data_IF_796001321284
#
_entry.id   IF_796001321284
#
_cell.length_a   1.000
_cell.length_b   1.000
_cell.length_c   1.000
_cell.angle_alpha   90.00
_cell.angle_beta   90.00
_cell.angle_gamma   90.00
#
_symmetry.space_group_name_H-M   'P 1'
#
loop_
_entity.id
_entity.type
_entity.pdbx_description
1 polymer ?
#
# COMPACT_ATOMS: atom_id res chain seq x y z
N UNK A 1 24.91 -32.59 -4.43
CA UNK A 1 24.41 -31.96 -3.24
C UNK A 1 24.08 -30.76 -3.35
N UNK A 2 24.24 -29.86 -4.23
CA UNK A 2 23.31 -28.49 -5.06
C UNK A 2 21.32 -28.42 -5.56
N UNK A 3 21.28 -29.38 -5.50
CA UNK A 3 20.06 -29.51 -6.19
C UNK A 3 18.71 -30.15 -4.71
N UNK A 4 19.12 -30.33 -3.33
CA UNK A 4 18.61 -30.38 -2.37
C UNK A 4 17.94 -29.55 -1.68
N UNK A 5 19.76 -28.01 -1.87
CA UNK A 5 19.32 -26.83 -1.24
C UNK A 5 17.80 -25.82 -1.60
N UNK A 6 17.78 -25.80 -3.12
CA UNK A 6 17.17 -25.05 -3.71
C UNK A 6 15.70 -25.16 -3.16
N UNK A 7 15.25 -26.86 -3.33
CA UNK A 7 13.94 -27.19 -2.56
C UNK A 7 13.44 -26.68 -1.45
N UNK A 8 14.42 -26.86 -0.42
CA UNK A 8 14.56 -26.14 0.77
C UNK A 8 14.18 -24.79 1.12
N UNK A 9 14.72 -24.27 0.19
CA UNK A 9 14.60 -22.20 0.21
C UNK A 9 13.36 -22.15 -0.50
N UNK A 10 12.85 -22.54 -1.43
CA UNK A 10 11.71 -22.24 -1.92
C UNK A 10 10.69 -22.66 -1.10
N UNK A 11 10.18 -23.86 -0.21
CA UNK A 11 9.52 -24.16 0.71
C UNK A 11 9.34 -23.26 1.79
N UNK A 12 10.20 -22.79 2.25
CA UNK A 12 10.19 -21.86 3.55
C UNK A 12 10.03 -20.42 2.82
N UNK A 13 10.10 -20.36 1.38
CA UNK A 13 9.31 -18.95 0.96
C UNK A 13 7.78 -18.80 1.01
N UNK A 14 7.42 -20.35 0.83
CA UNK A 14 6.07 -20.95 1.08
C UNK A 14 5.27 -20.57 2.27
N UNK A 15 6.28 -21.73 3.52
CA UNK A 15 5.79 -21.54 4.58
C UNK A 15 5.86 -20.10 5.02
N UNK A 16 6.42 -19.33 4.95
CA UNK A 16 6.43 -18.09 5.95
C UNK A 16 5.34 -17.04 5.75
N UNK A 17 4.94 -17.57 3.93
CA UNK A 17 3.31 -17.04 3.56
C UNK A 17 2.31 -17.11 3.84
N UNK A 18 2.48 -18.68 4.53
CA UNK A 18 1.50 -19.87 4.85
C UNK A 18 1.02 -20.31 6.29
N UNK A 19 2.28 -19.43 7.06
CA UNK A 19 1.81 -19.75 8.78
C UNK A 19 1.04 -18.03 9.03
N UNK A 20 -0.32 -18.26 9.30
CA UNK A 20 -1.06 -17.21 9.47
C UNK A 20 -2.34 -17.88 9.38
N UNK A 21 -2.53 -18.82 10.70
CA UNK A 21 -4.25 -19.52 11.17
C UNK A 21 -3.51 -20.57 12.40
N UNK A 22 -4.23 -20.51 13.48
CA UNK A 22 -4.17 -21.31 14.68
C UNK A 22 -2.39 -21.42 15.15
N UNK A 23 -2.18 -21.63 16.52
CA UNK A 23 -3.32 -21.63 17.42
C UNK A 23 -2.53 -20.78 19.26
N UNK A 24 -3.22 -20.36 19.51
CA UNK A 24 -2.84 -19.88 21.36
C UNK A 24 -3.93 -19.19 22.04
N UNK A 25 -5.20 -20.25 22.35
CA UNK A 25 -5.38 -20.57 23.62
C UNK A 25 -4.57 -20.91 24.69
N UNK A 26 -4.12 -20.11 25.48
CA UNK A 26 -3.18 -20.71 26.46
C UNK A 26 -3.97 -19.56 27.96
N UNK A 27 -4.07 -19.98 28.75
CA UNK A 27 -5.52 -19.71 30.31
C UNK A 27 -3.84 -18.82 30.47
N UNK A 28 -4.23 -17.82 30.80
CA UNK A 28 -3.65 -16.71 31.85
C UNK A 28 -4.24 -17.36 33.24
N UNK A 29 -3.09 -18.10 34.24
CA UNK A 29 -3.55 -17.99 35.60
C UNK A 29 -3.76 -16.13 36.35
N UNK A 30 -5.46 -16.22 36.43
CA UNK A 30 -4.92 -14.47 37.32
C UNK A 30 -4.90 -15.23 39.01
N UNK A 31 -3.72 -14.81 39.38
CA UNK A 31 -4.13 -15.16 41.46
C UNK A 31 -4.25 -13.21 41.36
N UNK A 32 -6.16 -13.37 41.56
CA UNK A 32 -6.33 -12.17 42.54
C UNK A 32 -7.02 -13.09 43.62
N UNK A 33 -6.24 -12.21 44.90
CA UNK A 33 -6.61 -12.21 46.03
C UNK A 33 -7.50 -11.42 46.40
N UNK A 34 -8.68 -11.73 46.81
CA UNK A 34 -9.47 -11.16 47.97
C UNK A 34 -10.99 -11.77 48.30
N UNK A 35 -10.86 -12.04 50.02
CA UNK A 35 -11.86 -12.68 50.49
C UNK A 35 -13.28 -11.76 50.01
N UNK A 36 -14.48 -12.63 50.28
CA UNK A 36 -15.45 -12.23 51.05
C UNK A 36 -16.47 -13.18 50.38
N UNK A 37 -16.94 -13.82 51.75
CA UNK A 37 -18.10 -14.96 51.84
C UNK A 37 -19.40 -14.64 51.73
N UNK A 38 -20.13 -15.20 51.04
CA UNK A 38 -21.52 -15.84 51.68
C UNK A 38 -22.58 -16.47 50.42
N UNK A 39 -22.85 -17.26 50.41
CA UNK A 39 -24.11 -18.36 50.46
C UNK A 39 -24.62 -18.45 49.08
N UNK A 40 -24.83 -19.51 48.11
CA UNK A 40 -25.88 -20.46 48.34
C UNK A 40 -26.42 -20.08 46.90
N UNK A 41 -26.59 -20.96 45.96
CA UNK A 41 -27.37 -22.49 45.87
C UNK A 41 -27.08 -23.18 44.39
N UNK A 42 -27.57 -24.47 44.48
CA UNK A 42 -27.53 -25.49 43.22
C UNK A 42 -28.62 -25.19 42.36
N UNK A 43 -28.43 -25.09 41.19
CA UNK A 43 -28.99 -26.98 40.64
C UNK A 43 -28.54 -26.99 39.21
N UNK A 44 -28.62 -28.31 38.79
CA UNK A 44 -28.45 -28.71 37.51
C UNK A 44 -29.30 -28.50 36.00
N UNK A 45 -28.80 -28.93 35.08
CA UNK A 45 -29.38 -30.04 34.61
C UNK A 45 -28.84 -30.31 32.86
N UNK A 46 -28.30 -31.24 32.59
CA UNK A 46 -27.74 -32.18 31.80
C UNK A 46 -29.39 -32.11 30.73
N UNK A 47 -29.62 -32.64 29.57
CA UNK A 47 -29.51 -33.58 28.90
C UNK A 47 -29.39 -33.90 27.15
N UNK A 48 -28.49 -35.16 26.97
CA UNK A 48 -28.46 -35.52 25.74
C UNK A 48 -29.74 -35.56 25.39
N UNK A 49 -29.70 -36.22 23.50
CA UNK A 49 -28.80 -36.42 22.63
C UNK A 49 -29.85 -37.32 20.80
N UNK A 50 -29.30 -37.81 20.07
CA UNK A 50 -29.72 -38.67 19.05
C UNK A 50 -30.20 -37.97 18.04
N UNK A 51 -29.47 -38.00 16.74
CA UNK A 51 -30.00 -38.90 15.22
C UNK A 51 -31.18 -39.55 14.71
N UNK A 52 -30.45 -39.30 13.65
CA UNK A 52 -32.11 -40.37 12.89
C UNK A 52 -32.32 -39.17 11.69
N UNK A 53 -32.22 -39.41 10.33
CA UNK A 53 -32.03 -40.61 8.81
C UNK A 53 -32.85 -39.41 8.22
N UNK A 54 -32.39 -39.54 6.62
CA UNK A 54 -32.82 -39.30 5.88
C UNK A 54 -33.65 -40.46 5.25
N UNK A 55 -34.81 -40.25 4.28
CA UNK A 55 -34.26 -40.62 2.66
C UNK A 55 -34.94 -39.47 1.18
N UNK A 56 -34.29 -39.54 0.51
CA UNK A 56 -34.46 -39.75 -1.50
C UNK A 56 -35.65 -39.41 -1.72
N UNK A 57 -35.46 -38.61 -2.76
CA UNK A 57 -36.05 -39.65 -4.36
C UNK A 57 -35.28 -38.16 -5.20
N UNK A 58 -34.65 -38.46 -6.53
CA UNK A 58 -34.19 -39.47 -7.55
C UNK A 58 -35.72 -38.74 -8.37
N UNK A 59 -35.26 -38.33 -9.92
CA UNK A 59 -35.53 -38.24 -11.11
C UNK A 59 -34.76 -37.46 -12.07
N UNK A 60 -34.02 -38.46 -13.08
CA UNK A 60 -33.51 -38.52 -14.37
C UNK A 60 -33.99 -38.86 -15.15
N UNK A 61 -33.81 -38.20 -16.51
CA UNK A 61 -33.99 -38.93 -17.82
C UNK A 61 -34.59 -38.09 -18.94
N UNK A 62 -34.49 -38.25 -20.44
CA UNK A 62 -33.82 -38.92 -21.23
C UNK A 62 -33.69 -38.16 -22.94
N UNK A 63 -32.88 -38.53 -23.33
CA UNK A 63 -32.32 -38.65 -24.60
C UNK A 63 -33.25 -38.60 -25.59
N UNK A 64 -33.46 -37.79 -27.03
CA UNK A 64 -33.55 -38.68 -27.95
C UNK A 64 -33.08 -37.68 -29.54
N UNK A 65 -32.38 -38.38 -30.24
CA UNK A 65 -32.18 -37.35 -31.97
C UNK A 65 -33.48 -37.57 -32.96
N UNK A 66 -33.44 -36.29 -33.77
CA UNK A 66 -33.33 -36.65 -35.00
C UNK A 66 -32.93 -35.30 -35.80
N UNK A 67 -32.79 -35.67 -37.21
CA UNK A 67 -32.21 -34.72 -38.33
C UNK A 67 -32.86 -33.76 -39.10
N UNK A 68 -31.74 -33.31 -39.89
CA UNK A 68 -32.20 -32.35 -41.25
C UNK A 68 -33.36 -32.14 -41.77
N UNK A 69 -33.29 -30.60 -42.16
CA UNK A 69 -33.29 -30.80 -43.91
C UNK A 69 -32.77 -29.21 -43.90
N UNK A 70 -31.78 -29.09 -45.00
CA UNK A 70 -31.15 -27.84 -45.43
C UNK A 70 -31.91 -27.55 -47.11
N UNK A 71 -32.34 -26.22 -47.41
CA UNK A 71 -32.62 -26.14 -48.53
C UNK A 71 -32.03 -24.34 -48.78
N UNK A 72 -31.95 -24.76 -50.13
CA UNK A 72 -30.87 -24.02 -51.19
C UNK A 72 -31.33 -22.36 -51.43
N UNK A 73 -30.55 -21.89 -52.24
CA UNK A 73 -30.15 -20.59 -52.95
C UNK A 73 -31.21 -19.39 -52.64
N UNK A 74 -30.81 -17.98 -52.57
CA UNK A 74 -29.87 -17.32 -54.15
C UNK A 74 -29.20 -16.27 -53.63
N UNK A 75 -28.15 -16.38 -54.32
CA UNK A 75 -27.44 -15.12 -54.99
C UNK A 75 -27.97 -14.47 -56.02
N UNK A 76 -28.12 -13.52 -56.35
CA UNK A 76 -28.21 -12.82 -57.33
C UNK A 76 -27.50 -10.87 -57.69
N UNK A 77 -26.74 -10.83 -58.25
CA UNK A 77 -25.53 -9.51 -58.19
C UNK A 77 -26.49 -9.04 -59.42
N UNK A 78 -26.32 -7.62 -58.79
CA UNK A 78 -25.70 -6.33 -59.77
C UNK A 78 -26.89 -5.43 -59.67
N UNK A 79 -26.12 -3.95 -59.97
CA UNK A 79 -26.98 -2.76 -59.55
C UNK A 79 -25.97 -1.84 -59.11
N UNK A 80 -25.29 -1.52 -59.57
CA UNK A 80 -24.31 0.17 -59.60
C UNK A 80 -25.51 1.01 -60.30
N UNK A 81 -25.90 2.20 -59.28
CA UNK A 81 -25.91 3.95 -59.88
C UNK A 81 -26.45 4.88 -58.46
N UNK A 82 -25.51 5.52 -58.83
CA UNK A 82 -24.88 6.90 -57.96
C UNK A 82 -26.47 7.38 -57.72
N UNK A 83 -26.68 7.77 -56.33
CA UNK A 83 -26.68 9.17 -56.11
C UNK A 83 -26.89 9.24 -54.47
N UNK A 84 -25.71 10.52 -54.12
CA UNK A 84 -25.71 11.42 -52.95
C UNK A 84 -27.04 11.38 -52.46
N UNK A 85 -27.13 11.13 -50.71
CA UNK A 85 -27.78 12.20 -49.90
C UNK A 85 -27.27 11.63 -48.38
N UNK A 86 -26.84 12.76 -47.69
CA UNK A 86 -27.12 13.32 -46.17
C UNK A 86 -26.34 12.82 -45.12
N UNK A 87 -24.99 12.77 -45.17
CA UNK A 87 -24.41 12.63 -43.38
C UNK A 87 -25.33 13.12 -42.69
N UNK A 88 -26.24 12.22 -42.01
CA UNK A 88 -26.72 12.73 -40.79
C UNK A 88 -26.10 11.97 -39.61
N UNK A 89 -25.00 12.91 -39.21
CA UNK A 89 -24.03 12.14 -37.69
C UNK A 89 -25.02 12.17 -36.65
N UNK A 90 -25.45 10.99 -37.00
CA UNK A 90 -25.89 10.20 -35.75
C UNK A 90 -24.69 9.97 -34.31
N UNK A 91 -25.22 11.59 -33.85
CA UNK A 91 -24.75 11.16 -32.46
C UNK A 91 -25.17 9.64 -31.71
N UNK A 92 -24.62 9.06 -31.72
CA UNK A 92 -25.25 7.80 -30.70
C UNK A 92 -25.00 8.55 -28.90
N UNK A 93 -26.24 8.84 -28.96
CA UNK A 93 -25.68 9.13 -27.46
C UNK A 93 -25.77 7.51 -26.85
N UNK A 94 -24.19 7.74 -26.12
CA UNK A 94 -24.06 6.61 -25.39
C UNK A 94 -24.89 6.31 -24.41
N UNK A 95 -25.43 4.74 -24.52
CA UNK A 95 -26.78 4.77 -23.18
C UNK A 95 -25.49 5.04 -22.03
N UNK A 96 -25.72 6.07 -20.85
CA UNK A 96 -25.02 5.90 -19.59
C UNK A 96 -25.25 4.72 -18.79
N UNK A 97 -24.50 3.95 -18.82
CA UNK A 97 -24.74 2.87 -17.81
C UNK A 97 -25.09 3.03 -16.55
N UNK A 98 -26.18 3.13 -16.12
CA UNK A 98 -26.59 3.76 -14.84
C UNK A 98 -26.55 2.18 -13.71
N UNK A 99 -26.05 1.60 -12.71
CA UNK A 99 -26.81 1.25 -11.68
C UNK A 99 -26.39 1.45 -10.39
N UNK A 100 -27.48 1.03 -9.88
CA UNK A 100 -27.91 1.34 -8.03
C UNK A 100 -27.68 -0.30 -7.80
N UNK A 101 -26.63 0.00 -6.43
CA UNK A 101 -25.80 -0.95 -5.79
C UNK A 101 -26.05 -0.61 -4.37
N UNK A 102 -27.12 -1.01 -3.51
CA UNK A 102 -27.37 -0.52 -1.79
C UNK A 102 -27.30 0.82 -1.80
N UNK A 103 -28.44 1.09 -2.92
CA UNK A 103 -29.11 2.40 -2.85
C UNK A 103 -28.19 3.64 -3.57
N UNK A 104 -27.19 3.22 -3.56
CA UNK A 104 -25.75 4.05 -4.31
C UNK A 104 -25.66 3.75 -5.53
N UNK A 105 -25.58 5.16 -6.74
CA UNK A 105 -25.73 5.57 -7.85
C UNK A 105 -24.41 4.93 -8.35
N UNK A 106 -24.13 4.23 -9.35
CA UNK A 106 -23.11 4.24 -10.21
C UNK A 106 -22.91 4.41 -11.70
N UNK A 107 -22.23 4.80 -12.22
CA UNK A 107 -22.26 5.47 -13.78
C UNK A 107 -20.95 5.16 -14.54
N UNK A 108 -21.39 4.37 -16.14
CA UNK A 108 -20.37 3.77 -16.37
C UNK A 108 -19.47 2.08 -15.54
N UNK A 109 -20.44 1.66 -14.72
CA UNK A 109 -19.85 1.08 -14.38
C UNK A 109 -20.83 -0.54 -14.98
N UNK A 110 -19.80 -1.60 -15.41
CA UNK A 110 -20.19 -2.68 -16.21
C UNK A 110 -20.05 -4.13 -15.45
N UNK A 111 -20.34 -4.32 -14.18
CA UNK A 111 -19.74 -5.09 -13.47
C UNK A 111 -18.88 -5.40 -12.36
N UNK A 112 -18.77 -6.09 -11.85
CA UNK A 112 -16.91 -7.24 -11.11
C UNK A 112 -16.32 -7.28 -12.40
N UNK A 113 -15.18 -6.27 -12.46
CA UNK A 113 -13.91 -7.20 -13.32
C UNK A 113 -12.43 -7.87 -12.48
N UNK A 114 -12.50 -8.14 -11.50
CA UNK A 114 -11.97 -9.03 -10.37
C UNK A 114 -12.54 -10.55 -11.20
N UNK A 115 -11.22 -11.45 -11.94
CA UNK A 115 -11.26 -12.73 -12.22
C UNK A 115 -11.23 -12.85 -14.12
N UNK A 116 -11.53 -11.49 -14.35
CA UNK A 116 -11.47 -11.00 -16.14
C UNK A 116 -10.32 -11.70 -16.22
N UNK A 117 -10.13 -12.74 -17.02
CA UNK A 117 -8.93 -12.89 -17.68
C UNK A 117 -8.49 -12.38 -18.76
N UNK A 118 -7.70 -10.79 -17.67
CA UNK A 118 -6.70 -10.25 -18.74
C UNK A 118 -5.19 -10.32 -19.32
N UNK A 119 -5.28 -10.96 -18.97
CA UNK A 119 -3.75 -12.25 -19.14
C UNK A 119 -3.82 -13.53 -19.77
N UNK A 120 -2.65 -13.68 -20.34
CA UNK A 120 -2.34 -15.14 -20.61
C UNK A 120 -0.38 -15.49 -19.92
N UNK A 121 -0.47 -16.05 -19.20
CA UNK A 121 0.49 -16.67 -18.62
C UNK A 121 1.52 -17.03 -19.79
N UNK A 122 2.84 -16.11 -18.77
CA UNK A 122 3.78 -16.26 -20.62
C UNK A 122 4.14 -15.79 -21.29
N UNK A 123 2.89 -14.63 -21.27
CA UNK A 123 2.93 -13.95 -22.88
C UNK A 123 3.50 -12.54 -22.02
N UNK A 124 4.52 -11.54 -22.86
CA UNK A 124 5.05 -10.85 -22.63
C UNK A 124 3.97 -9.83 -21.86
N UNK A 125 4.65 -8.82 -21.29
CA UNK A 125 3.28 -7.81 -20.98
C UNK A 125 3.17 -6.66 -21.80
N UNK A 126 3.24 -6.32 -22.28
CA UNK A 126 3.59 -5.53 -23.80
C UNK A 126 1.93 -5.71 -24.57
N UNK A 127 2.42 -7.11 -24.89
CA UNK A 127 1.28 -8.04 -25.37
C UNK A 127 -0.06 -7.87 -25.33
N UNK A 128 -0.12 -8.42 -23.74
CA UNK A 128 -1.18 -8.53 -23.11
C UNK A 128 -2.06 -7.27 -22.73
N UNK A 129 -0.84 -6.48 -22.66
CA UNK A 129 -1.83 -4.83 -22.33
C UNK A 129 -2.37 -4.24 -23.73
N UNK A 130 -1.52 -4.72 -24.54
CA UNK A 130 -2.58 -4.45 -26.16
C UNK A 130 -3.66 -4.58 -26.43
N UNK A 131 -3.60 -5.76 -25.72
CA UNK A 131 -4.61 -6.66 -26.22
C UNK A 131 -5.68 -6.45 -24.87
N UNK A 132 -5.82 -6.74 -23.69
CA UNK A 132 -6.89 -6.66 -22.72
C UNK A 132 -6.47 -5.26 -21.81
N UNK A 133 -7.24 -4.25 -22.45
CA UNK A 133 -7.39 -3.14 -21.82
C UNK A 133 -8.90 -3.18 -20.87
N UNK A 134 -8.21 -1.93 -19.60
CA UNK A 134 -8.80 -1.79 -18.39
C UNK A 134 -10.27 -1.03 -19.09
N UNK A 135 -11.39 -0.98 -18.22
CA UNK A 135 -12.79 -1.00 -18.65
C UNK A 135 -13.28 0.36 -18.70
N UNK A 136 -12.30 0.74 -17.76
CA UNK A 136 -12.55 2.51 -17.61
C UNK A 136 -13.01 2.86 -16.32
N UNK A 137 -12.65 4.41 -15.53
CA UNK A 137 -13.55 4.97 -14.09
C UNK A 137 -14.66 4.71 -14.42
N UNK A 138 -15.45 4.67 -13.36
CA UNK A 138 -16.53 4.73 -13.20
C UNK A 138 -16.85 6.31 -12.50
N UNK A 139 -18.46 6.43 -12.29
CA UNK A 139 -18.31 7.99 -11.77
C UNK A 139 -19.46 7.50 -10.13
N UNK A 140 -18.30 7.74 -9.13
CA UNK A 140 -18.95 6.82 -7.63
C UNK A 140 -19.38 8.02 -6.71
N UNK A 141 -19.81 8.40 -6.01
CA UNK A 141 -19.44 9.59 -4.57
C UNK A 141 -18.52 8.64 -3.69
N UNK A 142 -17.77 7.87 -4.22
CA UNK A 142 -16.79 7.36 -3.47
C UNK A 142 -15.60 7.44 -4.44
N UNK A 143 -14.53 7.61 -4.02
CA UNK A 143 -13.43 8.19 -4.50
C UNK A 143 -12.06 7.50 -3.94
N UNK A 144 -11.16 6.85 -4.44
CA UNK A 144 -9.70 6.72 -4.03
C UNK A 144 -8.97 7.68 -5.00
N UNK A 145 -7.53 8.19 -4.72
CA UNK A 145 -6.36 8.49 -5.17
C UNK A 145 -5.71 7.08 -5.66
N UNK A 146 -5.64 7.05 -7.11
CA UNK A 146 -4.65 5.97 -7.44
C UNK A 146 -3.87 6.21 -8.01
N UNK A 147 -2.23 5.90 -7.50
CA UNK A 147 -1.11 6.69 -8.11
C UNK A 147 -0.60 5.49 -8.92
N UNK A 148 0.41 5.62 -9.66
CA UNK A 148 1.31 4.60 -10.18
C UNK A 148 2.84 5.13 -10.90
N UNK A 149 3.70 5.01 -10.14
CA UNK A 149 4.98 5.75 -10.54
C UNK A 149 5.86 4.68 -10.58
N UNK A 150 7.30 5.07 -10.90
CA UNK A 150 8.64 4.02 -10.84
C UNK A 150 9.76 5.07 -11.30
N UNK A 151 10.47 4.01 -10.64
CA UNK A 151 11.70 4.99 -9.88
C UNK A 151 11.43 5.37 -8.74
N UNK A 152 11.26 4.90 -7.37
CA UNK A 152 10.65 5.52 -6.32
C UNK A 152 10.37 7.07 -6.19
N UNK A 153 9.39 6.62 -7.24
CA UNK A 153 8.18 8.34 -7.20
C UNK A 153 8.90 9.48 -8.45
N UNK A 154 9.86 8.88 -8.64
CA UNK A 154 10.53 9.66 -9.95
C UNK A 154 9.97 10.12 -11.26
N UNK A 155 9.51 9.35 -11.70
CA UNK A 155 8.31 9.15 -12.72
C UNK A 155 7.07 8.57 -12.78
N UNK A 156 6.18 9.69 -13.37
CA UNK A 156 4.70 9.21 -13.18
C UNK A 156 3.79 8.17 -14.39
N UNK A 157 3.73 7.50 -14.29
CA UNK A 157 2.92 6.53 -15.00
C UNK A 157 1.44 7.11 -15.01
N UNK A 158 0.41 6.89 -14.08
CA UNK A 158 -0.97 7.42 -13.95
C UNK A 158 -0.94 7.96 -12.52
N UNK A 159 -2.16 9.09 -12.46
CA UNK A 159 -2.40 9.39 -11.33
C UNK A 159 -3.70 9.99 -11.18
N UNK A 160 -4.38 9.62 -10.87
CA UNK A 160 -6.20 9.77 -10.75
C UNK A 160 -7.08 9.75 -9.83
N UNK A 161 -7.68 10.58 -9.36
CA UNK A 161 -8.92 10.54 -8.49
C UNK A 161 -9.74 9.43 -8.93
N UNK A 162 -10.27 8.04 -8.85
CA UNK A 162 -10.98 6.78 -9.39
C UNK A 162 -12.11 6.91 -8.77
N UNK A 163 -13.40 6.46 -8.92
CA UNK A 163 -14.35 6.30 -8.59
C UNK A 163 -14.38 4.35 -8.08
N UNK A 164 -14.64 4.44 -7.05
CA UNK A 164 -14.90 2.70 -6.16
C UNK A 164 -16.60 2.41 -5.73
N UNK A 165 -17.02 1.49 -6.03
CA UNK A 165 -18.00 0.40 -5.66
C UNK A 165 -17.81 0.66 -4.28
N UNK A 166 -18.97 1.15 -3.31
CA UNK A 166 -18.97 0.97 -1.53
C UNK A 166 -18.59 -0.76 -1.45
N UNK A 167 -17.24 -0.39 -0.88
CA UNK A 167 -16.58 -2.03 -0.05
C UNK A 167 -16.01 -2.81 -0.96
N UNK A 168 -16.12 -2.87 -2.33
CA UNK A 168 -15.20 -3.85 -3.11
C UNK A 168 -13.71 -3.67 -2.97
N UNK A 169 -12.96 -4.59 -3.16
CA UNK A 169 -11.51 -4.47 -3.12
C UNK A 169 -10.84 -3.67 -4.00
N UNK A 170 -9.21 -3.55 -3.36
CA UNK A 170 -8.70 -2.42 -4.27
C UNK A 170 -8.45 -2.91 -5.81
N UNK A 171 -8.00 -4.32 -5.97
CA UNK A 171 -8.26 -5.24 -7.22
C UNK A 171 -9.01 -4.67 -8.25
N UNK A 172 -10.56 -4.48 -7.87
CA UNK A 172 -11.30 -3.97 -8.28
C UNK A 172 -11.14 -2.32 -9.21
N UNK A 173 -10.06 -1.76 -8.29
CA UNK A 173 -10.12 -0.28 -8.61
C UNK A 173 -9.43 -0.98 -9.41
N UNK A 174 -8.02 -1.67 -9.52
CA UNK A 174 -6.86 -1.75 -10.48
C UNK A 174 -7.30 -1.81 -11.88
N UNK A 175 -8.40 -2.78 -12.10
CA UNK A 175 -8.42 -4.03 -13.16
C UNK A 175 -9.32 -2.55 -13.56
N UNK A 176 -10.10 -1.93 -13.21
CA UNK A 176 -10.85 -0.87 -14.18
C UNK A 176 -10.15 0.04 -14.71
N UNK A 177 -8.96 0.78 -14.16
CA UNK A 177 -8.40 1.83 -14.34
C UNK A 177 -7.10 1.14 -15.25
N UNK A 178 -6.56 0.04 -14.87
CA UNK A 178 -4.98 0.35 -15.16
C UNK A 178 -4.95 -1.26 -15.66
N UNK A 179 -4.59 -1.18 -17.28
CA UNK A 179 -4.05 -2.74 -18.15
C UNK A 179 -2.82 -3.51 -17.29
N UNK A 180 -3.41 -4.44 -16.32
CA UNK A 180 -2.80 -5.30 -15.36
C UNK A 180 -3.05 -6.34 -15.81
N UNK A 181 -1.31 -6.97 -15.15
CA UNK A 181 -1.18 -8.52 -15.57
C UNK A 181 -1.32 -9.40 -14.08
N UNK A 182 -1.44 -10.11 -13.68
CA UNK A 182 -1.15 -11.15 -12.63
C UNK A 182 -0.67 -12.44 -12.81
N UNK A 183 0.25 -13.02 -11.44
CA UNK A 183 0.84 -14.25 -11.65
C UNK A 183 0.04 -15.05 -10.33
N UNK A 184 0.24 -15.93 -10.12
CA UNK A 184 0.13 -16.66 -8.23
C UNK A 184 -1.36 -16.75 -8.56
N UNK A 185 -2.17 -17.45 -9.89
CA UNK A 185 -3.37 -17.30 -9.33
C UNK A 185 -4.40 -16.01 -9.02
N UNK A 186 -3.80 -15.11 -9.62
CA UNK A 186 -4.75 -13.76 -9.26
C UNK A 186 -4.21 -12.89 -8.41
N UNK A 187 -3.29 -13.36 -7.13
CA UNK A 187 -3.57 -12.29 -6.46
C UNK A 187 -1.99 -11.49 -6.72
N UNK A 188 -1.19 -11.48 -7.06
CA UNK A 188 -0.07 -10.86 -7.07
C UNK A 188 0.21 -10.09 -8.84
N UNK A 189 0.45 -8.62 -8.80
CA UNK A 189 0.32 -8.09 -9.40
C UNK A 189 1.79 -7.64 -10.17
N UNK A 190 2.21 -8.86 -11.29
CA UNK A 190 2.83 -8.49 -12.23
C UNK A 190 3.16 -7.65 -12.85
N UNK A 191 2.12 -6.91 -13.62
CA UNK A 191 2.56 -5.77 -14.72
C UNK A 191 1.47 -4.70 -14.18
N UNK A 192 1.70 -3.50 -14.77
CA UNK A 192 0.60 -2.43 -14.86
C UNK A 192 1.17 -1.74 -16.37
N UNK A 193 0.53 -1.58 -16.96
CA UNK A 193 0.37 -0.93 -18.10
C UNK A 193 1.98 -0.72 -18.67
N UNK A 194 1.83 -2.56 -19.04
CA UNK A 194 3.03 -2.55 -19.88
C UNK A 194 4.38 -2.98 -19.22
N UNK A 195 4.48 -2.51 -18.04
CA UNK A 195 5.49 -2.55 -17.69
C UNK A 195 5.62 -3.51 -16.38
N UNK A 196 6.42 -4.92 -16.44
CA UNK A 196 5.92 -6.11 -15.92
C UNK A 196 7.50 -6.68 -14.94
N UNK A 197 7.42 -6.99 -13.77
CA UNK A 197 7.99 -7.58 -12.76
C UNK A 197 9.41 -8.30 -13.63
N UNK A 198 10.59 -7.52 -13.37
CA UNK A 198 12.21 -8.36 -13.81
C UNK A 198 12.29 -9.77 -12.98
N UNK A 199 11.60 -9.66 -12.05
CA UNK A 199 11.57 -10.95 -11.30
C UNK A 199 11.15 -12.21 -11.26
N UNK A 200 9.46 -12.38 -11.18
CA UNK A 200 9.08 -13.38 -11.19
C UNK A 200 8.64 -14.64 -12.27
N UNK A 201 9.14 -14.03 -13.64
CA UNK A 201 8.63 -15.11 -15.09
C UNK A 201 10.79 -14.91 -15.39
N UNK A 202 11.23 -14.56 -15.05
CA UNK A 202 12.80 -14.34 -15.44
C UNK A 202 13.45 -15.37 -14.46
N UNK A 203 14.64 -15.85 -15.34
CA UNK A 203 15.81 -16.92 -15.36
C UNK A 203 16.94 -16.69 -15.11
N UNK A 204 18.34 -16.98 -14.54
CA UNK A 204 19.56 -16.59 -14.80
C UNK A 204 19.79 -15.45 -14.45
N UNK A 205 20.57 -14.56 -15.95
CA UNK A 205 20.90 -13.33 -15.74
C UNK A 205 20.29 -12.18 -15.92
N UNK A 206 19.28 -12.51 -16.47
CA UNK A 206 18.15 -11.61 -17.25
C UNK A 206 16.94 -11.33 -16.12
N UNK A 207 17.00 -11.97 -14.79
CA UNK A 207 16.12 -12.12 -13.58
C UNK A 207 17.03 -10.37 -12.79
N UNK A 208 16.10 -9.80 -12.41
CA UNK A 208 16.54 -8.68 -11.61
C UNK A 208 15.82 -8.45 -10.68
N UNK A 209 16.57 -7.59 -9.53
CA UNK A 209 15.55 -7.49 -8.22
C UNK A 209 14.70 -5.96 -8.61
N UNK A 210 13.59 -6.02 -9.35
CA UNK A 210 12.94 -4.72 -10.05
C UNK A 210 11.68 -5.42 -10.02
N UNK A 211 10.39 -4.80 -9.26
CA UNK A 211 9.11 -5.12 -8.86
C UNK A 211 7.94 -3.89 -8.57
N UNK A 212 6.82 -4.79 -8.55
CA UNK A 212 5.85 -3.63 -8.16
C UNK A 212 5.78 -3.76 -6.39
N UNK A 213 5.64 -2.50 -5.93
CA UNK A 213 5.07 -2.38 -4.67
C UNK A 213 4.19 -1.57 -4.77
N UNK A 214 3.28 -1.78 -3.25
CA UNK A 214 2.22 -0.71 -3.59
C UNK A 214 1.78 0.03 -1.80
N UNK A 215 1.86 1.11 -1.91
CA UNK A 215 1.27 1.34 -0.28
C UNK A 215 -0.10 2.22 -0.61
N UNK A 216 -0.39 1.96 0.66
CA UNK A 216 -1.78 2.71 1.41
C UNK A 216 -1.71 3.86 1.99
N UNK A 217 -2.18 4.73 1.84
CA UNK A 217 -1.92 6.38 2.79
C UNK A 217 -0.32 6.52 3.72
N UNK A 218 0.59 5.67 2.46
CA UNK A 218 1.88 5.79 2.69
C UNK A 218 2.16 4.94 3.68
N UNK A 219 2.17 3.73 3.76
CA UNK A 219 2.12 2.34 4.47
C UNK A 219 2.25 1.44 3.50
N UNK A 220 3.06 0.74 3.63
CA UNK A 220 3.49 -0.73 2.90
C UNK A 220 2.31 -1.48 3.40
N UNK A 221 1.82 -2.20 2.20
CA UNK A 221 0.50 -2.92 2.80
C UNK A 221 0.99 -4.41 3.74
N UNK A 222 0.46 -4.98 4.47
CA UNK A 222 0.81 -5.91 4.79
C UNK A 222 0.21 -7.22 4.07
N UNK A 223 -0.89 -6.70 3.43
CA UNK A 223 -1.95 -7.62 2.71
C UNK A 223 -1.99 -7.63 0.71
N UNK A 224 -2.21 -8.46 0.19
CA UNK A 224 -2.84 -7.91 -0.97
C UNK A 224 -3.92 -7.13 -1.79
N UNK A 225 -3.53 -6.64 -2.69
CA UNK A 225 -4.74 -5.65 -2.93
C UNK A 225 -5.81 -6.57 -3.45
N UNK A 226 -5.87 -7.58 -3.56
CA UNK A 226 -6.73 -8.20 -3.63
C UNK A 226 -8.06 -8.51 -2.34
N UNK A 227 -7.47 -8.10 -1.06
CA UNK A 227 -7.93 -8.53 -0.27
C UNK A 227 -8.23 -7.23 0.70
N UNK A 228 -7.41 -6.23 0.22
CA UNK A 228 -7.68 -4.70 1.02
C UNK A 228 -8.68 -4.36 0.38
N UNK A 229 -9.72 -3.43 1.28
CA UNK A 229 -11.01 -2.48 0.89
C UNK A 229 -10.58 -1.51 1.15
N UNK A 230 -10.78 -0.45 0.33
CA UNK A 230 -10.48 0.59 0.10
C UNK A 230 -11.22 1.70 0.71
N UNK A 231 -11.02 2.71 1.24
CA UNK A 231 -11.64 3.81 1.91
C UNK A 231 -11.79 5.21 0.94
N UNK A 232 -12.71 5.68 1.20
CA UNK A 232 -13.22 6.84 0.70
C UNK A 232 -11.70 7.86 0.79
N UNK A 233 -11.09 8.68 -0.19
CA UNK A 233 -9.88 9.25 0.08
C UNK A 233 -8.80 8.78 0.18
N UNK A 234 -8.66 7.20 0.01
CA UNK A 234 -7.21 6.49 0.76
C UNK A 234 -6.53 6.78 -0.54
N UNK A 235 -5.08 7.35 -0.71
CA UNK A 235 -4.12 6.99 -1.31
C UNK A 235 -3.72 5.63 -1.92
N UNK A 236 -3.96 4.04 -2.72
CA UNK A 236 -2.96 3.72 -3.13
C UNK A 236 -2.18 4.24 -4.46
N UNK A 237 -0.64 3.61 -4.05
CA UNK A 237 0.37 4.21 -4.44
C UNK A 237 0.91 3.37 -4.94
N UNK A 238 1.09 2.58 -6.28
CA UNK A 238 2.18 1.27 -6.62
C UNK A 238 3.39 2.46 -7.10
N UNK A 239 4.23 1.74 -6.91
CA UNK A 239 5.56 1.91 -7.60
C UNK A 239 6.75 0.67 -7.73
N UNK A 240 7.44 1.17 -9.16
CA UNK A 240 7.95 -0.30 -9.72
C UNK A 240 9.46 0.65 -9.40
N UNK A 241 10.05 0.08 -9.22
CA UNK A 241 11.42 -0.20 -8.39
C UNK A 241 12.79 -1.30 -8.31
N UNK A 242 13.74 -0.57 -7.91
CA UNK A 242 14.60 -1.93 -7.87
C UNK A 242 14.89 -2.00 -6.20
N UNK A 243 14.71 -2.86 -5.86
CA UNK A 243 14.81 -3.51 -4.32
C UNK A 243 15.79 -4.64 -3.91
N UNK A 244 17.52 -4.07 -4.73
CA UNK A 244 18.27 -5.42 -4.60
C UNK A 244 19.03 -4.92 -3.06
N UNK A 245 19.15 -3.59 -2.72
CA UNK A 245 19.44 -3.41 -1.44
C UNK A 245 18.61 -3.13 -0.64
N UNK A 246 17.06 -2.24 -0.71
CA UNK A 246 16.32 -2.23 0.16
C UNK A 246 15.11 -2.88 -0.21
N UNK A 247 14.78 -4.45 0.71
CA UNK A 247 14.03 -5.54 -0.02
C UNK A 247 12.78 -5.17 0.59
N UNK A 248 12.62 -3.96 1.45
CA UNK A 248 11.11 -3.47 1.87
C UNK A 248 11.05 -2.12 2.43
N UNK A 249 10.05 -0.93 2.17
CA UNK A 249 10.21 0.32 2.68
C UNK A 249 8.80 0.51 3.16
N UNK A 250 8.90 0.26 4.23
CA UNK A 250 7.39 -0.04 5.11
C UNK A 250 7.14 1.22 5.22
N UNK A 251 7.22 2.83 4.96
CA UNK A 251 6.61 3.71 5.28
C UNK A 251 7.48 5.02 4.13
N UNK A 252 6.27 5.54 3.57
CA UNK A 252 6.96 6.58 2.34
C UNK A 252 6.15 8.36 2.92
N UNK A 253 6.83 9.04 2.67
CA UNK A 253 6.13 10.03 2.74
C UNK A 253 5.35 10.95 1.94
N UNK A 254 5.08 10.23 0.56
CA UNK A 254 4.36 11.07 -0.41
C UNK A 254 3.22 10.68 -1.11
N UNK A 255 2.30 10.41 0.57
CA UNK A 255 0.97 10.59 0.97
C UNK A 255 0.43 11.61 1.90
N UNK A 256 1.04 12.36 2.31
CA UNK A 256 1.32 13.54 3.29
C UNK A 256 0.26 13.64 2.97
N UNK A 257 -0.96 14.18 4.39
CA UNK A 257 -1.00 13.59 5.11
C UNK A 257 -1.90 12.75 5.80
N UNK A 258 -2.31 11.72 4.66
CA UNK A 258 -3.30 10.33 4.94
C UNK A 258 -2.63 9.51 5.70
N UNK A 259 -1.78 8.59 6.12
CA UNK A 259 -1.42 8.17 6.98
C UNK A 259 -1.96 8.65 8.18
N UNK A 260 -1.29 9.64 8.61
CA UNK A 260 -2.28 10.40 9.88
C UNK A 260 -3.75 10.81 9.97
N UNK A 261 -4.44 10.81 8.88
CA UNK A 261 -5.81 11.17 8.50
C UNK A 261 -6.87 9.74 8.76
N UNK A 262 -6.13 8.91 7.84
CA UNK A 262 -7.24 7.92 7.33
C UNK A 262 -6.32 6.47 7.97
N UNK A 263 -5.09 6.41 7.76
CA UNK A 263 -4.71 5.24 8.91
C UNK A 263 -4.33 4.38 7.23
N UNK A 264 -4.56 2.75 7.75
CA UNK A 264 -4.60 2.01 6.77
C UNK A 264 -6.16 1.07 7.41
N UNK A 265 -6.64 1.05 6.14
CA UNK A 265 -8.29 0.19 6.40
C UNK A 265 -9.12 1.55 6.79
N UNK A 266 -9.12 2.40 7.23
CA UNK A 266 -9.57 3.22 8.48
C UNK A 266 -9.19 2.81 9.51
N UNK A 267 -8.41 2.21 10.16
CA UNK A 267 -8.02 2.03 11.30
C UNK A 267 -6.96 2.60 11.64
N UNK A 268 -6.59 4.16 12.82
CA UNK A 268 -6.51 4.60 13.26
C UNK A 268 -5.66 4.71 14.41
N UNK A 269 -4.97 4.99 15.20
CA UNK A 269 -4.36 4.34 16.40
C UNK A 269 -4.33 5.93 16.97
N UNK A 270 -4.58 6.57 16.39
CA UNK A 270 -3.69 8.01 16.76
C UNK A 270 -2.48 8.64 16.24
N UNK A 271 -2.14 9.84 15.92
CA UNK A 271 -0.74 10.08 16.06
C UNK A 271 -0.27 10.87 17.45
N UNK A 272 1.02 10.53 17.66
CA UNK A 272 1.89 11.63 18.13
C UNK A 272 2.95 12.41 17.64
N UNK A 273 2.73 13.68 18.26
CA UNK A 273 4.07 14.41 17.33
C UNK A 273 5.19 14.42 19.16
N UNK A 274 6.09 13.88 18.56
CA UNK A 274 7.14 13.97 19.79
C UNK A 274 8.14 14.94 19.25
N UNK A 275 8.41 16.22 20.34
CA UNK A 275 9.70 17.01 20.09
C UNK A 275 10.39 16.96 20.93
N UNK A 276 11.99 17.26 20.87
CA UNK A 276 12.96 17.94 21.68
C UNK A 276 12.01 19.03 22.20
N UNK A 277 13.12 19.29 23.23
CA UNK A 277 12.78 20.23 24.48
C UNK A 277 12.59 22.24 23.55
N UNK A 278 13.60 22.51 22.43
CA UNK A 278 13.65 23.50 21.83
C UNK A 278 12.51 23.58 21.04
N UNK A 279 11.50 22.82 20.75
CA UNK A 279 10.40 22.85 19.68
C UNK A 279 9.00 22.65 19.66
N UNK A 280 8.89 22.61 21.12
CA UNK A 280 7.34 23.05 21.36
C UNK A 280 6.75 23.46 20.81
N UNK A 281 6.63 24.50 20.57
CA UNK A 281 5.72 25.34 19.74
C UNK A 281 5.76 25.02 18.27
N UNK A 282 6.73 24.17 17.81
CA UNK A 282 6.74 24.22 16.31
C UNK A 282 5.94 22.39 16.50
N UNK A 283 5.89 21.38 17.29
CA UNK A 283 4.92 20.63 17.82
C UNK A 283 3.25 21.35 17.46
N UNK A 284 2.85 22.27 18.50
CA UNK A 284 1.78 22.73 18.69
C UNK A 284 1.11 23.21 17.21
N UNK A 285 1.93 24.24 16.18
CA UNK A 285 1.92 24.56 14.87
C UNK A 285 1.23 23.34 14.26
N UNK A 286 2.21 22.33 14.31
CA UNK A 286 1.85 21.00 13.42
C UNK A 286 0.70 20.14 13.45
N UNK A 287 0.29 20.31 15.18
CA UNK A 287 -0.75 19.65 15.35
C UNK A 287 -2.35 20.54 14.97
N UNK A 288 -2.31 21.98 15.00
CA UNK A 288 -3.29 22.52 14.72
C UNK A 288 -3.16 22.50 12.86
N UNK A 289 -1.76 22.72 12.59
CA UNK A 289 -1.90 22.36 10.75
C UNK A 289 -2.94 21.26 10.14
N UNK A 290 -2.54 19.91 11.17
CA UNK A 290 -3.11 18.49 10.58
C UNK A 290 -4.04 18.65 11.10
N UNK A 291 -5.07 19.13 12.00
CA UNK A 291 -6.43 19.40 12.60
C UNK A 291 -7.24 19.59 11.35
N UNK A 292 -6.45 21.09 10.98
CA UNK A 292 -6.63 21.54 9.59
C UNK A 292 -7.35 20.95 9.02
N UNK A 293 -6.36 19.85 8.37
CA UNK A 293 -6.37 19.09 6.99
C UNK A 293 -7.33 17.54 7.47
N UNK A 294 -7.90 17.42 8.54
CA UNK A 294 -8.65 16.62 8.47
C UNK A 294 -8.58 15.22 9.99
N UNK A 295 -7.14 15.62 10.70
CA UNK A 295 -6.36 14.78 11.30
C UNK A 295 -7.29 14.92 13.04
N UNK A 296 -7.87 13.95 13.36
CA UNK A 296 -8.78 14.11 14.45
C UNK A 296 -8.22 13.62 16.05
N UNK A 297 -7.24 12.65 16.11
CA UNK A 297 -6.80 12.08 17.07
C UNK A 297 -4.94 11.88 17.36
N UNK A 298 -4.64 13.46 17.78
CA UNK A 298 -3.03 13.66 17.83
C UNK A 298 -2.67 14.86 19.19
N UNK A 299 -2.31 13.77 19.69
CA UNK A 299 -2.02 14.17 21.43
C UNK A 299 -0.14 15.15 20.71
N UNK A 300 0.62 15.71 22.19
CA UNK A 300 2.02 16.21 21.61
C UNK A 300 2.79 15.59 22.81
N UNK A 301 4.11 15.45 22.71
CA UNK A 301 4.55 15.09 23.88
C UNK A 301 6.44 15.42 23.91
N UNK A 302 6.98 15.12 24.89
CA UNK A 302 8.40 14.98 24.96
C UNK A 302 8.71 13.90 24.08
N UNK A 303 10.20 14.52 23.06
CA UNK A 303 10.60 12.93 22.71
C UNK A 303 11.58 11.96 23.50
N UNK A 304 10.60 10.63 23.41
CA UNK A 304 11.31 9.57 23.98
C UNK A 304 11.36 8.49 23.00
N UNK A 305 12.54 7.86 23.08
CA UNK A 305 12.68 6.84 21.94
C UNK A 305 12.09 5.60 22.18
N UNK A 306 11.74 5.02 23.01
CA UNK A 306 11.31 4.07 23.85
C UNK A 306 9.43 3.66 23.12
N UNK A 307 9.03 5.06 22.51
CA UNK A 307 8.01 5.12 22.23
C UNK A 307 7.73 4.43 20.37
N UNK A 308 9.02 5.23 19.76
CA UNK A 308 9.02 4.30 18.59
C UNK A 308 10.09 3.53 18.51
N UNK A 309 10.84 2.63 19.15
CA UNK A 309 11.01 1.27 19.73
C UNK A 309 10.16 0.31 19.42
N UNK A 310 8.73 0.59 19.81
CA UNK A 310 8.04 -0.59 20.01
C UNK A 310 6.57 0.16 19.38
N UNK A 311 6.41 0.91 18.20
CA UNK A 311 5.49 2.09 18.15
C UNK A 311 3.56 1.45 18.88
N UNK A 312 3.33 1.91 19.01
CA UNK A 312 1.41 1.82 19.72
C UNK A 312 0.78 2.75 18.49
N UNK A 313 1.37 4.27 18.39
CA UNK A 313 0.74 5.29 17.75
C UNK A 313 2.07 5.35 16.57
N UNK A 314 0.71 6.00 15.51
CA UNK A 314 1.49 6.79 14.70
C UNK A 314 2.65 7.87 14.87
N UNK A 315 3.76 8.40 14.47
CA UNK A 315 4.70 9.25 15.41
C UNK A 315 5.18 10.21 14.50
N UNK A 316 4.96 11.57 14.57
CA UNK A 316 5.83 12.19 13.76
C UNK A 316 7.21 12.89 15.10
N UNK A 317 8.46 12.69 14.83
CA UNK A 317 9.55 12.99 15.80
C UNK A 317 10.15 14.50 14.65
N UNK A 318 10.06 15.63 15.88
CA UNK A 318 10.73 16.82 15.68
C UNK A 318 11.73 16.61 16.32
N UNK A 319 13.18 17.74 15.76
CA UNK A 319 14.00 17.86 16.24
C UNK A 319 15.42 17.52 15.54
N UNK A 320 16.59 18.51 15.89
CA UNK A 320 17.91 18.43 15.15
C UNK A 320 18.01 17.10 15.50
N UNK A 321 19.11 16.76 14.62
CA UNK A 321 19.65 15.28 14.45
C UNK A 321 20.37 14.78 16.15
N UNK A 322 21.43 15.94 16.56
CA UNK A 322 22.24 15.52 17.47
C UNK A 322 21.29 15.22 18.61
N UNK A 323 19.86 16.30 19.14
CA UNK A 323 19.75 16.06 19.90
C UNK A 323 18.84 14.74 20.12
N UNK A 324 18.78 14.23 18.84
CA UNK A 324 17.72 13.41 18.82
C UNK A 324 18.70 11.87 19.14
N UNK A 325 19.68 12.22 18.67
CA UNK A 325 20.65 10.93 19.44
C UNK A 325 21.04 10.69 20.65
N UNK A 326 21.45 11.98 21.18
CA UNK A 326 21.58 11.85 22.73
C UNK A 326 20.67 11.44 23.84
N UNK A 327 19.34 11.79 22.91
CA UNK A 327 18.29 11.08 23.63
C UNK A 327 17.87 9.99 23.50
N UNK A 328 18.43 8.98 22.67
CA UNK A 328 18.40 7.92 21.95
C UNK A 328 18.44 6.63 22.79
N UNK A 329 19.04 7.12 23.74
CA UNK A 329 19.75 5.68 24.26
C UNK A 329 19.03 4.96 25.29
N UNK A 330 18.46 3.76 25.02
CA UNK A 330 17.74 3.22 25.29
C UNK A 330 18.22 1.38 25.49
N UNK A 331 17.38 1.15 26.47
CA UNK A 331 17.52 -0.72 26.38
C UNK A 331 15.97 -0.80 25.64
N UNK A 332 16.63 -1.98 24.34
CA UNK A 332 15.26 -2.42 23.30
C UNK A 332 14.56 -3.80 24.14
N UNK A 333 13.84 -3.75 23.19
CA UNK A 333 12.50 -5.16 23.40
C UNK A 333 13.45 -6.16 23.30
N UNK A 334 14.56 -6.47 23.26
CA UNK A 334 15.59 -7.61 23.39
C UNK A 334 16.60 -7.66 24.56
N UNK A 335 16.34 -6.65 25.51
CA UNK A 335 17.41 -6.23 26.45
C UNK A 335 18.58 -5.86 26.29
N UNK A 336 18.93 -5.40 24.86
CA UNK A 336 20.37 -4.63 24.80
C UNK A 336 20.19 -3.01 24.69
N UNK A 337 20.78 -2.39 25.65
CA UNK A 337 21.55 -1.25 25.25
C UNK A 337 21.54 -0.92 23.92
N UNK A 338 21.10 0.35 23.44
CA UNK A 338 21.44 0.76 21.85
C UNK A 338 21.32 2.14 21.55
N UNK A 339 21.89 3.24 20.75
CA UNK A 339 21.20 4.53 20.44
C UNK A 339 20.51 4.65 19.19
N UNK A 340 19.14 4.13 19.32
CA UNK A 340 18.24 3.91 18.31
C UNK A 340 18.22 5.11 17.46
N UNK A 341 18.19 6.15 17.03
CA UNK A 341 18.62 6.80 16.22
C UNK A 341 19.87 7.04 15.52
N UNK A 342 20.79 6.27 16.27
CA UNK A 342 22.17 5.87 15.72
C UNK A 342 22.49 4.33 14.97
N UNK A 343 21.50 4.00 15.12
CA UNK A 343 21.53 1.99 14.58
C UNK A 343 20.44 2.65 13.14
N UNK A 344 19.10 3.39 13.66
CA UNK A 344 18.77 3.63 12.30
C UNK A 344 19.45 4.44 11.21
N UNK A 345 20.54 5.04 11.36
CA UNK A 345 21.29 6.05 10.30
C UNK A 345 22.26 5.26 9.88
N UNK A 346 22.54 4.22 10.69
CA UNK A 346 23.77 3.24 10.28
C UNK A 346 23.00 2.16 9.68
N UNK A 347 21.97 1.51 9.89
CA UNK A 347 21.02 0.46 9.11
C UNK A 347 20.02 1.47 7.60
N UNK A 348 20.74 2.58 7.45
CA UNK A 348 19.30 3.47 6.56
C UNK A 348 19.14 2.76 5.16
N UNK A 349 19.74 2.25 4.53
CA UNK A 349 19.26 1.46 3.64
C UNK A 349 18.39 0.45 3.76
N UNK A 350 18.62 -0.34 4.99
CA UNK A 350 17.98 -1.92 5.12
C UNK A 350 16.63 -1.41 5.78
N UNK A 351 16.12 -0.01 6.23
CA UNK A 351 14.96 0.38 6.39
C UNK A 351 14.43 1.23 5.29
N UNK A 352 14.88 1.82 4.24
CA UNK A 352 14.20 2.66 3.13
C UNK A 352 14.48 3.92 3.99
N UNK A 353 15.52 4.31 4.63
CA UNK A 353 15.84 5.96 4.92
C UNK A 353 17.28 6.38 3.43
N UNK A 354 16.78 6.90 2.93
CA UNK A 354 18.23 7.30 1.99
C UNK A 354 18.29 8.77 2.34
N UNK A 355 18.27 9.37 3.30
CA UNK A 355 19.23 10.03 4.07
C UNK A 355 19.95 9.36 5.15
N UNK A 356 21.65 10.31 5.30
CA UNK A 356 22.21 9.92 6.30
C UNK A 356 22.92 11.02 7.07
N UNK A 357 22.72 10.96 8.16
CA UNK A 357 23.44 11.94 8.97
C UNK A 357 25.00 11.83 9.76
N UNK A 358 25.77 12.30 9.38
CA UNK A 358 27.43 12.23 9.62
C UNK A 358 28.16 13.44 9.30
N UNK A 359 29.38 13.56 10.43
CA UNK A 359 30.63 14.46 10.37
C UNK A 359 29.36 15.89 10.00
N UNK A 360 28.35 16.26 10.66
CA UNK A 360 27.56 17.69 10.98
C UNK A 360 26.90 17.73 9.53
N UNK A 361 26.85 17.26 8.70
CA UNK A 361 26.27 17.07 7.26
C UNK A 361 25.37 16.12 7.38
N UNK A 362 24.06 16.59 6.62
CA UNK A 362 23.20 15.59 5.92
C UNK A 362 23.66 15.38 4.35
N UNK A 363 23.83 13.68 4.28
CA UNK A 363 24.03 13.20 2.83
C UNK A 363 22.46 12.33 2.44
N UNK A 364 22.12 13.36 0.98
CA UNK A 364 21.02 12.16 0.16
C UNK A 364 22.07 11.33 -0.63
N UNK A 365 20.93 10.27 -0.51
CA UNK A 365 21.53 8.67 -0.98
C UNK A 365 21.11 8.60 -2.49
N UNK A 366 21.28 7.52 -3.21
CA UNK A 366 21.03 6.60 -3.81
C UNK A 366 20.07 5.83 -3.20
N UNK A 367 19.59 5.02 -4.54
CA UNK A 367 18.77 3.84 -3.82
C UNK A 367 19.92 2.55 -3.41
N UNK A 368 21.00 2.43 -3.69
CA UNK A 368 22.20 1.68 -3.37
C UNK A 368 22.41 2.27 -1.65
N UNK A 369 22.14 3.22 -1.19
CA UNK A 369 22.67 4.10 -0.17
C UNK A 369 24.09 4.31 -0.20
N UNK A 370 24.55 4.96 -1.36
CA UNK A 370 25.85 6.02 -1.88
C UNK A 370 25.27 7.44 -1.92
N UNK A 371 26.10 8.09 -1.01
CA UNK A 371 26.30 9.98 -0.73
C UNK A 371 26.19 10.34 -2.61
N UNK A 372 25.19 11.02 -2.64
CA UNK A 372 25.20 12.26 -4.31
C UNK A 372 25.50 12.99 -3.68
N UNK A 373 24.57 13.82 -3.00
CA UNK A 373 24.79 15.02 -2.38
C UNK A 373 25.09 15.28 -0.92
N UNK A 374 25.69 16.57 -0.11
CA UNK A 374 26.00 16.22 1.16
C UNK A 374 25.82 18.13 1.55
N UNK A 375 24.92 18.31 2.35
CA UNK A 375 24.77 19.70 3.21
C UNK A 375 25.24 19.53 4.61
N UNK A 376 25.77 20.94 5.05
CA UNK A 376 26.60 21.04 6.20
C UNK A 376 24.79 21.88 7.04
N UNK A 377 23.90 22.38 6.25
CA UNK A 377 23.48 23.40 6.83
C UNK A 377 22.09 22.77 5.82
N UNK A 378 21.58 21.31 6.33
CA UNK A 378 20.51 20.56 6.18
C UNK A 378 19.50 20.13 6.54
N UNK A 379 18.10 19.68 6.58
CA UNK A 379 17.31 18.50 6.95
C UNK A 379 16.96 17.59 5.82
N UNK A 380 16.12 16.76 6.72
CA UNK A 380 15.66 15.71 6.26
C UNK A 380 13.86 15.26 6.69
N UNK A 381 13.25 14.65 5.75
CA UNK A 381 11.69 14.23 5.77
C UNK A 381 11.68 12.84 5.54
N UNK A 382 11.61 12.19 6.49
CA UNK A 382 11.73 10.46 6.03
C UNK A 382 10.86 9.46 6.54
N UNK A 383 10.24 8.48 6.60
CA UNK A 383 9.41 7.53 7.51
C UNK A 383 9.87 6.23 7.01
N UNK A 384 9.48 5.52 8.35
CA UNK A 384 10.22 4.26 8.33
C UNK A 384 8.92 3.64 9.41
N UNK A 385 9.27 2.16 9.59
CA UNK A 385 8.49 1.31 10.84
C UNK A 385 9.60 0.53 11.87
N UNK A 386 9.04 -0.20 12.51
CA UNK A 386 9.91 -0.87 13.64
C UNK A 386 10.13 -2.24 13.16
N UNK A 387 9.48 -2.76 12.13
CA UNK A 387 9.94 -3.62 11.13
C UNK A 387 8.59 -4.11 9.93
N UNK A 388 9.65 -5.32 9.03
CA UNK A 388 8.25 -5.76 8.19
C UNK A 388 7.07 -6.06 9.08
N UNK A 389 5.85 -5.79 7.59
CA UNK A 389 4.54 -5.79 8.23
C UNK A 389 3.92 -5.16 9.70
N UNK A 390 4.54 -3.98 9.98
CA UNK A 390 4.53 -2.71 10.96
C UNK A 390 3.50 -1.84 10.29
N UNK A 391 2.15 -1.36 10.22
CA UNK A 391 1.06 -0.56 9.28
C UNK A 391 1.47 0.71 11.03
N UNK A 392 2.43 0.94 11.42
CA UNK A 392 2.28 2.31 12.11
C UNK A 392 3.52 2.93 11.73
N UNK A 393 3.65 4.13 10.60
CA UNK A 393 4.58 4.84 10.33
C UNK A 393 5.28 5.63 11.86
N UNK A 394 6.69 5.66 11.43
CA UNK A 394 7.42 6.71 12.25
C UNK A 394 7.81 8.09 11.08
N UNK A 395 7.58 9.29 11.53
CA UNK A 395 7.94 10.07 10.34
C UNK A 395 8.65 10.67 11.97
N UNK A 396 10.50 11.29 10.65
CA UNK A 396 11.29 11.97 11.41
C UNK A 396 11.40 13.26 10.43
N UNK A 397 11.09 14.44 11.11
CA UNK A 397 11.40 15.76 10.51
C UNK A 397 13.03 16.30 11.32
N UNK A 398 13.88 16.36 10.78
CA UNK A 398 15.18 16.50 11.39
C UNK A 398 16.00 17.20 10.63
N UNK A 399 17.16 18.04 10.94
CA UNK A 399 18.18 18.91 10.66
C UNK A 399 19.83 18.66 11.65
N UNK A 400 20.79 19.03 10.66
CA UNK A 400 22.26 19.06 10.88
C UNK A 400 22.29 20.16 12.13
N UNK A 401 21.22 21.53 12.16
CA UNK A 401 21.28 22.63 12.57
C UNK A 401 19.95 23.09 12.83
N UNK A 402 19.16 24.18 14.06
CA UNK A 402 18.08 24.64 13.72
C UNK A 402 17.72 25.26 12.43
N UNK A 403 18.54 25.63 11.66
CA UNK A 403 18.62 26.14 10.54
C UNK A 403 18.10 24.78 9.69
N UNK A 404 18.66 23.88 9.40
CA UNK A 404 18.30 22.77 8.63
C UNK A 404 17.45 21.73 8.99
N UNK A 405 16.55 21.70 10.35
CA UNK A 405 15.39 21.37 10.82
C UNK A 405 14.31 22.68 10.37
N UNK A 406 14.72 23.95 10.34
CA UNK A 406 13.30 24.68 9.98
C UNK A 406 13.34 24.72 9.00
N UNK A 407 14.01 24.54 7.93
CA UNK A 407 13.75 24.30 6.58
C UNK A 407 12.95 22.76 5.97
N UNK A 408 13.13 21.81 6.70
CA UNK A 408 12.38 20.63 6.79
C UNK A 408 11.12 20.70 7.12
N UNK A 409 10.92 21.33 8.42
CA UNK A 409 9.54 21.49 9.10
C UNK A 409 9.06 22.54 8.00
N UNK A 410 9.30 23.59 7.82
CA UNK A 410 8.65 24.45 6.72
C UNK A 410 8.19 23.47 5.61
N UNK A 411 8.82 22.93 4.82
CA UNK A 411 8.25 21.66 3.96
C UNK A 411 7.35 21.38 4.48
N UNK A 412 7.42 20.20 5.51
CA UNK A 412 5.80 19.59 5.78
C UNK A 412 5.09 20.59 5.99
N UNK A 413 5.39 21.58 6.55
CA UNK A 413 4.03 23.04 7.01
C UNK A 413 3.36 23.42 6.23
N UNK A 414 4.20 24.04 5.14
CA UNK A 414 4.03 25.35 4.33
C UNK A 414 3.62 24.55 3.18
N UNK A 415 4.73 23.79 2.87
CA UNK A 415 4.67 23.45 1.29
C UNK A 415 4.60 21.77 1.00
N UNK A 416 4.09 21.17 1.80
CA UNK A 416 3.27 19.28 1.62
C UNK A 416 3.76 19.12 -0.01
N UNK A 417 3.36 19.63 -1.08
CA UNK A 417 3.26 19.40 -2.27
C UNK A 417 4.51 19.01 -2.50
N UNK A 418 5.39 19.89 -2.10
CA UNK A 418 7.06 19.53 -2.85
C UNK A 418 7.34 18.13 -2.40
N UNK A 419 6.64 17.44 -1.05
CA UNK A 419 6.84 15.83 -0.99
C UNK A 419 6.22 15.40 -1.63
N UNK A 420 5.25 15.27 -2.56
CA UNK A 420 4.16 14.58 -3.06
C UNK A 420 5.12 13.63 -3.95
N UNK A 421 4.82 12.35 -3.60
CA UNK A 421 4.83 11.06 -4.52
C UNK A 421 6.73 10.95 -4.04
N UNK A 422 6.75 10.86 -2.94
CA UNK A 422 8.00 11.05 -2.48
C UNK A 422 8.45 10.07 -1.43
N UNK A 423 9.56 9.56 -1.40
CA UNK A 423 9.99 8.27 -0.54
C UNK A 423 10.63 8.78 0.37
N UNK A 424 11.50 9.83 0.13
CA UNK A 424 11.80 10.33 1.75
C UNK A 424 12.01 12.02 0.95
N UNK A 425 12.66 13.05 1.62
CA UNK A 425 13.36 14.40 1.28
C UNK A 425 14.34 14.62 1.71
N UNK A 426 15.55 14.91 1.42
CA UNK A 426 16.49 15.99 1.98
C UNK A 426 16.31 17.79 1.57
N UNK A 427 16.21 18.38 2.38
CA UNK A 427 16.04 19.64 2.40
C UNK A 427 17.56 20.59 2.36
N UNK A 428 17.33 21.60 1.53
CA UNK A 428 18.61 22.56 2.00
C UNK A 428 18.39 23.92 1.24
N UNK A 429 19.03 25.14 1.48
CA UNK A 429 19.32 26.40 0.77
C UNK A 429 18.58 26.01 -0.92
N UNK A 430 19.33 24.84 -1.91
CA UNK A 430 19.08 25.01 -3.13
C UNK A 430 17.36 24.50 -2.90
N UNK A 431 16.66 23.84 -2.23
CA UNK A 431 15.44 22.93 -2.37
C UNK A 431 15.28 21.94 -1.70
N UNK A 432 14.11 21.97 -2.22
CA UNK A 432 13.99 20.54 -1.66
C UNK A 432 14.05 19.00 -2.81
N UNK A 433 15.10 18.16 -2.28
CA UNK A 433 16.00 16.49 -3.30
C UNK A 433 14.69 15.60 -2.78
N UNK A 434 14.02 15.14 -3.62
CA UNK A 434 13.72 13.42 -4.05
C UNK A 434 14.62 12.64 -3.39
N UNK A 435 14.84 11.86 -2.51
CA UNK A 435 15.24 10.29 -2.06
C UNK A 435 14.52 9.30 -1.91
N UNK A 436 15.01 8.11 -2.53
CA UNK A 436 16.64 8.05 -3.04
C UNK A 436 16.58 8.41 -4.50
N UNK A 437 17.85 9.09 -4.77
CA UNK A 437 18.10 9.08 -6.24
C UNK A 437 18.26 7.93 -6.75
N UNK A 438 18.01 8.20 -8.51
CA UNK A 438 17.95 7.03 -9.14
C UNK A 438 19.55 6.75 -9.79
N UNK A 439 20.92 7.40 -9.51
CA UNK A 439 22.34 6.97 -9.85
C UNK A 439 22.47 7.62 -8.65
#
# INVERSE_FOLDING_TARGET
MRKKVIRFISVLLILIMSFSILTGCGKSNTKEITNIEDKGNKENNDISGSKGESPVEILKNKEEDKKEEKDKNTEETKGEQDKSQDKKTEETKKEENVVVIDGVTYKNYKGPVQGEKKYKEGTPAKKNSDEYKSSGDIESPYKVNLIVTTGFGHKKIFAKNVGMVKDEVGMEVLFRNLDIQTGYGGGFVNAINGIESKYTFFTGDERKKEDWFYWVNGILAPIGVAEYRPKPGDVIWWDYHDWSITMFIPAVIGSYPQPFKSGFQGKNPGTVILYTSSYANEAERLKKSLQKQGVTQIDIGKYDATLIENPKKYYIVLGVWDDLVTQSNITNSKGKEINLMKDINEKNKFVGVNSKFEGGKVHALNFKGETVSSYDQGGAIYAYAAGIGSTKPIWVVTGTDDEGFKMAYNVLLNEPQKIKDCFGAVVSKNGVEKVPYLK
#
